data_IF_325094969558
#
_entry.id   IF_325094969558
#
_cell.length_a   1.000
_cell.length_b   1.000
_cell.length_c   1.000
_cell.angle_alpha   90.00
_cell.angle_beta   90.00
_cell.angle_gamma   90.00
#
_symmetry.space_group_name_H-M   'P 1'
#
loop_
_entity.id
_entity.type
_entity.pdbx_description
1 polymer ?
#
# COMPACT_ATOMS: atom_id res chain seq x y z
N UNK A 1 4.36 4.46 -11.18
CA UNK A 1 4.32 3.36 -9.96
C UNK A 1 2.55 2.38 -10.27
N UNK A 2 2.20 1.58 -9.55
CA UNK A 2 1.04 0.82 -9.90
C UNK A 2 1.10 0.28 -8.36
N UNK A 3 -0.10 0.33 -8.15
CA UNK A 3 -0.10 -0.27 -5.88
C UNK A 3 -0.95 -1.41 -6.36
N UNK A 4 -1.35 -1.90 -5.35
CA UNK A 4 -2.23 -3.68 -5.25
C UNK A 4 -3.33 -2.58 -4.40
N UNK A 5 -4.00 -3.78 -4.83
CA UNK A 5 -5.89 -3.38 -4.45
C UNK A 5 -6.42 -3.37 -2.95
N UNK A 6 -5.23 -3.91 -1.73
CA UNK A 6 -5.56 -4.17 -0.80
C UNK A 6 -4.25 -3.42 0.13
N UNK A 7 -4.58 -2.67 0.82
CA UNK A 7 -3.87 -2.07 2.40
C UNK A 7 -3.55 -2.64 3.44
N UNK A 8 -2.95 -2.43 4.27
CA UNK A 8 -2.42 -2.98 5.54
C UNK A 8 -2.40 -1.26 6.64
N UNK A 9 -2.86 -1.88 7.54
CA UNK A 9 -2.78 -0.05 8.57
C UNK A 9 -2.40 -0.81 10.00
N UNK A 10 -2.27 -2.03 10.06
CA UNK A 10 -1.69 -2.61 11.51
C UNK A 10 -1.43 -3.77 11.09
N UNK A 11 -0.64 -4.37 12.00
CA UNK A 11 -0.28 -5.87 12.03
C UNK A 11 1.46 -6.28 11.31
N UNK A 12 1.72 -7.38 11.45
CA UNK A 12 2.70 -7.94 10.37
C UNK A 12 2.19 -8.36 8.73
N UNK A 13 2.76 -7.70 7.84
CA UNK A 13 2.32 -8.04 6.39
C UNK A 13 3.50 -8.50 5.79
N UNK A 14 3.41 -9.73 4.78
CA UNK A 14 4.57 -9.88 3.71
C UNK A 14 3.97 -10.15 2.45
N UNK A 15 4.51 -9.88 1.48
CA UNK A 15 4.63 -10.06 0.03
C UNK A 15 5.83 -10.43 -0.89
N UNK A 16 5.87 -11.05 -2.01
CA UNK A 16 7.08 -11.43 -2.55
C UNK A 16 6.87 -10.79 -3.87
N UNK A 17 7.97 -10.50 -4.49
CA UNK A 17 7.92 -10.19 -5.82
C UNK A 17 9.48 -10.66 -6.54
N UNK A 18 8.82 -11.53 -7.95
CA UNK A 18 9.90 -11.69 -8.51
C UNK A 18 10.43 -10.65 -10.26
N UNK A 19 11.50 -10.38 -9.92
CA UNK A 19 12.09 -9.61 -11.04
C UNK A 19 12.32 -10.48 -12.15
N UNK A 20 11.31 -10.35 -12.93
CA UNK A 20 11.57 -11.65 -14.31
C UNK A 20 12.49 -10.88 -15.77
N UNK A 21 12.22 -10.20 -16.01
CA UNK A 21 12.91 -9.63 -16.89
C UNK A 21 13.69 -8.03 -16.50
N UNK A 22 14.71 -7.65 -16.56
CA UNK A 22 15.26 -6.45 -16.09
C UNK A 22 16.33 -6.54 -17.72
N UNK A 23 16.30 -5.99 -18.58
CA UNK A 23 17.44 -5.79 -19.77
C UNK A 23 18.19 -3.90 -19.00
N UNK A 24 18.69 -3.69 -20.30
CA UNK A 24 20.22 -2.93 -19.19
C UNK A 24 19.43 -1.57 -19.72
N UNK A 25 19.88 -0.72 -18.42
CA UNK A 25 19.37 0.47 -17.87
C UNK A 25 17.94 0.48 -17.94
N UNK A 26 17.45 -0.84 -17.57
CA UNK A 26 16.10 -0.87 -17.03
C UNK A 26 16.21 -0.85 -15.08
N UNK A 27 14.94 -0.46 -14.96
CA UNK A 27 16.08 -0.54 -13.31
C UNK A 27 14.07 -0.32 -12.30
N UNK A 28 14.19 -1.31 -11.49
CA UNK A 28 12.90 -1.33 -10.47
C UNK A 28 13.07 -0.58 -9.31
N UNK A 29 11.84 0.14 -8.86
CA UNK A 29 11.74 0.30 -6.95
C UNK A 29 9.96 -0.32 -6.50
N UNK A 30 10.85 -0.80 -5.69
CA UNK A 30 9.51 -2.15 -5.50
C UNK A 30 9.10 -1.84 -3.59
N UNK A 31 8.63 -1.72 -3.03
CA UNK A 31 8.17 -1.73 -1.33
C UNK A 31 6.54 -1.52 -1.15
N UNK A 32 6.37 -0.30 -0.13
CA UNK A 32 5.39 0.03 0.27
C UNK A 32 4.92 1.42 -0.32
N UNK A 33 4.12 2.07 -0.84
CA UNK A 33 3.21 3.11 -0.22
C UNK A 33 1.92 3.35 0.17
N UNK A 34 1.53 4.81 -0.14
CA UNK A 34 0.17 5.16 0.67
C UNK A 34 -0.73 5.42 -0.28
N UNK A 35 -1.70 5.55 -0.11
CA UNK A 35 -3.21 6.01 -0.66
C UNK A 35 -2.77 7.22 -2.16
N UNK A 36 -2.37 8.35 -1.51
CA UNK A 36 -1.93 9.67 -2.23
C UNK A 36 -0.75 10.02 -2.94
N UNK A 37 0.40 8.62 -2.72
CA UNK A 37 1.37 8.67 -3.29
C UNK A 37 1.32 8.84 -5.18
N UNK A 38 2.29 9.89 -5.40
CA UNK A 38 2.05 10.28 -7.37
C UNK A 38 2.35 8.90 -7.75
N UNK A 39 1.22 8.43 -8.82
CA UNK A 39 1.44 7.59 -9.26
C UNK A 39 1.74 7.41 -10.70
N UNK A 40 2.44 8.48 -10.88
CA UNK A 40 3.52 8.69 -11.89
C UNK A 40 4.90 9.23 -11.67
N UNK A 41 5.22 9.28 -10.46
CA UNK A 41 6.52 9.27 -10.19
C UNK A 41 6.69 8.16 -9.62
N UNK A 42 8.33 7.75 -9.32
CA UNK A 42 8.95 6.75 -8.85
C UNK A 42 8.95 6.63 -7.44
N UNK A 43 7.79 5.11 -6.81
CA UNK A 43 8.18 4.87 -5.58
C UNK A 43 9.34 5.14 -4.50
N UNK A 44 8.85 6.35 -3.42
CA UNK A 44 10.05 6.65 -2.60
C UNK A 44 10.17 8.50 -2.90
N UNK A 45 9.48 8.96 -4.42
CA UNK A 45 9.81 10.30 -4.58
C UNK A 45 9.38 11.18 -3.23
N UNK A 46 8.03 10.92 -2.91
CA UNK A 46 7.18 11.78 -1.53
C UNK A 46 7.30 10.74 -0.69
N UNK A 47 6.48 11.54 0.34
CA UNK A 47 6.26 11.28 1.90
C UNK A 47 5.46 9.67 1.94
N UNK A 48 4.93 9.55 1.12
CA UNK A 48 3.88 8.30 1.21
C UNK A 48 4.71 6.71 0.86
N UNK A 49 5.47 7.42 0.00
CA UNK A 49 6.40 6.16 -0.43
C UNK A 49 7.89 5.38 0.26
N UNK A 50 8.20 4.49 0.56
CA UNK A 50 9.39 3.58 0.94
C UNK A 50 9.10 2.50 0.04
N UNK A 51 10.77 3.04 -0.61
CA UNK A 51 11.15 1.96 -1.56
C UNK A 51 12.84 1.22 -1.55
N UNK A 52 12.94 -0.20 -2.01
CA UNK A 52 13.96 -0.66 -2.41
C UNK A 52 14.05 -0.55 -3.51
N UNK A 53 15.67 0.08 -4.74
CA UNK A 53 15.93 0.49 -5.67
C UNK A 53 17.23 -1.07 -6.45
N UNK A 54 16.68 -1.63 -7.44
CA UNK A 54 17.25 -2.92 -7.87
C UNK A 54 18.79 -2.63 -8.20
N UNK A 55 19.06 -1.15 -8.97
CA UNK A 55 20.39 -0.30 -8.78
C UNK A 55 20.94 0.14 -7.36
N UNK A 56 22.26 -0.83 -6.98
CA UNK A 56 22.92 -0.31 -6.09
C UNK A 56 22.13 -0.53 -4.54
N UNK A 57 21.06 -1.25 -4.92
CA UNK A 57 20.58 -2.25 -3.52
C UNK A 57 19.99 -0.66 -2.36
N UNK A 58 19.73 0.31 -3.28
CA UNK A 58 19.30 1.91 -2.18
C UNK A 58 17.89 1.73 -2.12
N UNK A 59 17.78 2.55 -0.25
CA UNK A 59 16.74 2.75 -0.28
C UNK A 59 15.94 4.03 -0.22
N UNK A 60 15.22 4.48 -0.92
CA UNK A 60 14.42 5.53 -1.01
C UNK A 60 13.18 5.98 -0.46
N UNK A 61 13.21 6.86 -0.04
CA UNK A 61 11.92 7.79 0.90
C UNK A 61 12.12 9.35 0.67
N UNK A 62 10.93 10.05 0.58
CA UNK A 62 11.51 11.50 -0.05
C UNK A 62 12.19 12.11 -0.71
N UNK A 63 12.42 11.29 -2.06
CA UNK A 63 13.69 11.19 -3.32
C UNK A 63 15.09 11.36 -2.55
N UNK A 64 15.34 10.49 -1.32
CA UNK A 64 16.38 10.75 -0.73
C UNK A 64 16.67 8.79 -0.55
N UNK A 65 17.95 8.69 -1.20
CA UNK A 65 18.35 7.49 -1.62
C UNK A 65 19.47 7.10 -0.81
N UNK A 66 19.27 6.50 0.16
CA UNK A 66 20.35 5.54 1.08
C UNK A 66 21.09 4.18 0.72
N UNK A 67 22.18 4.14 0.66
CA UNK A 67 22.76 3.23 0.80
C UNK A 67 22.32 1.94 2.00
N UNK A 68 21.74 0.57 1.40
CA UNK A 68 21.26 -0.28 2.65
C UNK A 68 21.42 -1.91 2.25
N UNK A 69 21.49 -2.21 1.01
CA UNK A 69 22.02 -3.68 1.48
C UNK A 69 22.62 -3.65 -0.81
N UNK A 70 23.18 -4.75 -0.94
CA UNK A 70 23.98 -5.27 -2.75
C UNK A 70 22.29 -5.19 -3.48
N UNK A 71 22.61 -5.05 -4.33
CA UNK A 71 21.82 -4.49 -5.88
C UNK A 71 20.99 -6.42 -6.09
N UNK A 72 20.03 -6.08 -6.39
CA UNK A 72 18.68 -7.15 -6.99
C UNK A 72 18.96 -7.16 -8.30
N UNK A 73 18.85 -8.12 -9.02
CA UNK A 73 18.67 -8.43 -10.35
C UNK A 73 17.92 -9.39 -11.19
N UNK A 74 17.85 -9.45 -12.45
CA UNK A 74 17.07 -10.66 -12.90
C UNK A 74 16.82 -11.56 -12.66
N UNK A 75 15.97 -13.10 -12.02
CA UNK A 75 15.70 -14.01 -11.47
C UNK A 75 15.88 -14.24 -10.10
N UNK A 76 16.11 -12.75 -9.14
CA UNK A 76 15.90 -12.43 -7.49
C UNK A 76 14.54 -12.60 -7.40
N UNK A 77 13.84 -13.10 -5.96
CA UNK A 77 13.01 -13.46 -5.56
C UNK A 77 13.15 -12.38 -4.58
N UNK A 78 12.34 -11.17 -4.27
CA UNK A 78 12.19 -10.15 -3.14
C UNK A 78 11.51 -10.06 -1.95
N UNK A 79 11.40 -10.09 -0.88
CA UNK A 79 10.07 -10.22 -0.16
C UNK A 79 10.48 -8.82 0.63
N UNK A 80 9.17 -8.71 0.91
CA UNK A 80 8.42 -7.41 1.15
C UNK A 80 8.44 -7.65 2.60
N UNK A 81 8.40 -7.12 4.06
CA UNK A 81 8.01 -7.22 5.25
C UNK A 81 7.15 -5.75 5.58
N UNK A 82 6.31 -5.30 6.10
CA UNK A 82 5.97 -3.97 6.86
C UNK A 82 5.63 -4.78 8.23
N UNK A 83 6.12 -3.98 9.71
CA UNK A 83 5.25 -4.16 10.96
C UNK A 83 4.83 -2.89 11.47
N UNK A 84 3.44 -2.76 11.20
CA UNK A 84 2.36 -1.55 12.24
C UNK A 84 1.76 -1.99 13.37
N UNK A 85 2.70 -1.04 14.16
CA UNK A 85 2.04 -1.64 15.47
C UNK A 85 0.65 -1.01 15.75
N UNK A 86 -0.37 -1.40 16.53
CA UNK A 86 -1.61 -1.18 16.80
C UNK A 86 -1.51 -0.18 17.49
N UNK A 87 -2.42 1.11 17.52
CA UNK A 87 -2.44 2.27 18.50
C UNK A 87 -3.65 2.08 18.76
N UNK A 88 -4.12 2.79 20.05
CA UNK A 88 -5.09 2.39 20.99
C UNK A 88 -6.64 3.40 20.72
N UNK A 89 -6.80 4.23 19.99
CA UNK A 89 -7.72 5.25 19.52
C UNK A 89 -7.60 5.28 17.97
N UNK A 90 -7.08 4.76 17.05
CA UNK A 90 -6.99 4.63 15.78
C UNK A 90 -8.88 3.80 15.32
N UNK A 91 -9.69 4.23 14.64
CA UNK A 91 -10.34 3.90 14.05
C UNK A 91 -9.73 3.30 12.52
N UNK A 92 -9.66 1.49 12.46
CA UNK A 92 -9.11 0.93 11.32
C UNK A 92 -10.05 1.02 10.33
N UNK A 93 -11.41 1.14 10.61
CA UNK A 93 -12.56 0.91 9.04
C UNK A 93 -12.11 1.73 7.92
N UNK A 94 -12.03 0.82 6.93
CA UNK A 94 -11.99 1.59 5.60
C UNK A 94 -13.33 2.42 5.31
N UNK A 95 -13.08 3.46 4.32
CA UNK A 95 -13.62 4.54 3.81
C UNK A 95 -15.33 3.33 3.41
N UNK A 96 -16.46 3.85 3.53
CA UNK A 96 -17.38 3.36 3.08
C UNK A 96 -17.60 3.72 2.03
N UNK A 97 -17.06 4.84 0.96
CA UNK A 97 -17.64 5.50 -0.47
C UNK A 97 -19.23 5.43 -0.42
N UNK A 98 -20.09 5.07 0.12
CA UNK A 98 -21.39 4.91 0.60
C UNK A 98 -21.88 6.69 0.54
N UNK A 99 -21.01 7.46 1.14
CA UNK A 99 -21.16 8.86 0.80
C UNK A 99 -20.96 9.86 0.17
N UNK A 100 -20.22 8.56 -1.03
CA UNK A 100 -19.90 9.88 -2.62
C UNK A 100 -21.00 9.64 -3.63
N UNK A 101 -20.57 10.69 -4.54
CA UNK A 101 -21.92 11.01 -5.30
C UNK A 101 -21.48 9.50 -6.66
N UNK A 102 -22.43 9.04 -6.85
CA UNK A 102 -22.47 8.51 -8.14
C UNK A 102 -22.62 8.38 -9.47
N UNK A 103 -21.77 8.52 -10.25
CA UNK A 103 -21.37 9.32 -11.85
C UNK A 103 -21.46 7.82 -12.59
N UNK A 104 -22.26 7.76 -13.77
CA UNK A 104 -22.26 6.94 -15.05
C UNK A 104 -21.08 7.09 -15.64
N UNK A 105 -20.71 6.57 -16.43
CA UNK A 105 -19.67 6.70 -17.19
C UNK A 105 -19.06 5.34 -18.37
N UNK A 106 -19.31 5.82 -19.93
CA UNK A 106 -19.61 4.52 -20.38
C UNK A 106 -20.02 3.24 -20.16
N UNK A 107 -21.65 3.56 -19.47
CA UNK A 107 -22.75 2.51 -19.27
C UNK A 107 -22.37 1.51 -17.63
N UNK A 108 -21.35 2.00 -17.12
CA UNK A 108 -20.88 1.77 -16.25
C UNK A 108 -20.70 2.62 -14.99
N UNK A 109 -20.98 2.61 -13.36
CA UNK A 109 -21.10 3.33 -12.14
C UNK A 109 -20.41 3.06 -11.46
N UNK A 110 -19.59 4.69 -11.07
CA UNK A 110 -18.74 4.82 -10.00
C UNK A 110 -19.21 5.49 -9.50
N UNK A 111 -18.10 5.20 -8.43
CA UNK A 111 -18.40 6.23 -7.01
C UNK A 111 -17.00 7.41 -7.25
N UNK A 112 -17.67 8.63 -7.39
CA UNK A 112 -15.92 9.71 -7.42
C UNK A 112 -15.81 10.08 -5.91
N UNK A 113 -14.51 10.18 -5.79
CA UNK A 113 -13.76 10.59 -4.30
C UNK A 113 -13.05 11.49 -4.96
N UNK A 114 -12.68 12.50 -4.19
CA UNK A 114 -11.41 13.93 -4.27
C UNK A 114 -10.28 13.68 -3.44
N UNK A 115 -9.34 13.61 -4.40
CA UNK A 115 -7.94 13.36 -3.38
C UNK A 115 -7.76 14.64 -2.49
N UNK A 116 -7.09 14.35 -1.45
CA UNK A 116 -7.12 15.26 -0.16
C UNK A 116 -5.68 15.09 0.32
N UNK A 117 -4.33 15.36 -0.81
CA UNK A 117 -3.43 15.05 -0.60
C UNK A 117 -2.58 16.37 0.11
N UNK A 118 -3.41 17.31 0.26
CA UNK A 118 -2.90 18.63 1.12
C UNK A 118 -3.23 18.60 2.44
N UNK A 119 -4.28 17.75 2.99
CA UNK A 119 -4.61 17.42 4.26
C UNK A 119 -4.02 16.48 4.91
N UNK A 120 -3.66 14.95 4.22
CA UNK A 120 -2.92 13.66 4.55
C UNK A 120 -1.61 14.21 4.67
N UNK A 121 -0.66 15.70 3.93
CA UNK A 121 0.77 15.78 4.27
C UNK A 121 0.63 16.38 5.47
N UNK A 122 -0.62 17.23 6.04
CA UNK A 122 -0.42 18.05 7.17
C UNK A 122 -0.70 17.02 8.01
N UNK A 123 -1.42 15.89 7.98
CA UNK A 123 -2.13 14.77 9.03
C UNK A 123 -0.85 13.69 9.28
N UNK A 124 0.47 13.73 8.58
CA UNK A 124 1.54 12.84 8.33
C UNK A 124 2.11 12.67 10.21
N UNK A 125 2.29 11.87 10.57
CA UNK A 125 2.22 11.54 11.90
C UNK A 125 3.09 9.99 11.82
N UNK A 126 4.25 10.23 12.91
CA UNK A 126 5.35 9.24 12.58
C UNK A 126 4.66 8.00 13.28
N UNK A 127 4.39 6.74 13.15
CA UNK A 127 4.14 5.96 14.21
C UNK A 127 5.47 4.56 14.63
N UNK A 128 5.62 5.27 15.87
CA UNK A 128 6.64 4.64 16.67
C UNK A 128 6.99 3.67 16.83
N UNK A 129 8.07 2.35 16.43
CA UNK A 129 8.11 1.03 16.37
C UNK A 129 7.24 0.61 15.23
N UNK A 130 7.47 1.31 14.28
CA UNK A 130 6.62 0.94 12.68
C UNK A 130 8.30 0.50 11.77
N UNK A 131 8.21 -0.67 11.18
CA UNK A 131 9.66 -1.14 10.38
C UNK A 131 9.42 -1.66 9.31
N UNK A 132 9.75 -1.69 8.03
CA UNK A 132 9.86 -2.11 6.73
C UNK A 132 11.17 -3.23 6.83
N UNK A 133 11.15 -4.04 6.56
CA UNK A 133 12.26 -4.70 5.70
C UNK A 133 12.19 -5.72 4.85
N UNK A 134 13.50 -6.03 4.00
CA UNK A 134 13.41 -6.41 2.68
C UNK A 134 14.39 -7.58 2.83
N UNK A 135 13.84 -8.63 1.80
CA UNK A 135 14.46 -10.03 1.50
C UNK A 135 14.76 -10.52 0.27
N UNK A 136 16.31 -10.92 0.61
CA UNK A 136 16.57 -11.60 -0.91
C UNK A 136 16.83 -13.16 -1.01
N UNK A 137 15.97 -13.43 -1.91
CA UNK A 137 15.78 -14.86 -1.71
C UNK A 137 15.99 -15.61 -0.32
N UNK A 138 14.91 -15.28 0.27
CA UNK A 138 14.77 -15.68 1.69
C UNK A 138 15.83 -15.08 2.43
N UNK A 139 16.67 -14.08 2.54
CA UNK A 139 17.55 -13.52 3.56
C UNK A 139 17.18 -12.28 3.72
N UNK A 140 16.98 -11.97 5.00
CA UNK A 140 17.02 -10.35 5.56
C UNK A 140 18.32 -9.38 4.88
N UNK A 141 17.61 -8.74 4.33
CA UNK A 141 18.74 -7.63 4.01
C UNK A 141 19.16 -6.69 5.06
N UNK A 142 18.46 -6.60 6.54
CA UNK A 142 18.34 -6.00 7.99
C UNK A 142 17.32 -4.92 7.10
N UNK A 143 16.83 -4.08 8.32
CA UNK A 143 16.03 -3.43 9.00
C UNK A 143 16.10 -2.19 7.76
N UNK A 144 15.17 -1.47 6.66
CA UNK A 144 15.31 -0.69 5.56
C UNK A 144 14.58 0.66 6.80
N UNK A 145 13.33 0.75 6.99
CA UNK A 145 13.01 1.68 7.57
C UNK A 145 12.45 1.44 9.00
N UNK A 146 12.39 2.34 10.02
CA UNK A 146 11.94 2.26 11.18
C UNK A 146 11.26 3.81 11.71
N UNK A 147 10.62 3.59 12.61
CA UNK A 147 9.24 4.75 12.64
C UNK A 147 8.72 5.63 11.24
N UNK A 148 8.28 4.94 10.18
CA UNK A 148 7.78 4.85 9.12
C UNK A 148 6.21 6.28 9.74
N UNK A 149 5.56 6.83 8.54
CA UNK A 149 4.61 7.55 8.99
C UNK A 149 3.10 6.65 9.18
N UNK A 150 2.22 7.23 10.21
CA UNK A 150 1.10 6.28 10.26
C UNK A 150 0.16 5.77 8.92
N UNK A 151 -0.71 5.05 8.91
CA UNK A 151 -1.61 5.20 7.90
C UNK A 151 -1.72 3.89 7.16
N UNK A 152 -2.76 3.37 5.66
CA UNK A 152 -2.89 2.63 5.14
C UNK A 152 -1.56 2.32 4.08
N UNK A 153 -1.32 1.06 4.32
CA UNK A 153 -0.41 0.91 3.06
C UNK A 153 -0.21 0.03 2.11
N UNK A 154 0.44 -0.02 0.80
CA UNK A 154 -0.28 -1.23 -0.08
C UNK A 154 1.00 -1.49 -1.05
N UNK A 155 0.99 -3.06 -1.18
CA UNK A 155 2.56 -3.45 -2.05
C UNK A 155 2.49 -2.23 -3.12
N UNK A 156 3.56 -2.03 -3.75
CA UNK A 156 3.71 -0.70 -4.40
C UNK A 156 4.53 -1.17 -5.55
N UNK A 157 4.94 -0.73 -6.89
CA UNK A 157 5.67 -1.14 -7.72
C UNK A 157 6.05 -0.31 -8.63
N UNK A 158 7.25 0.24 -8.63
CA UNK A 158 7.42 1.52 -9.68
C UNK A 158 8.56 0.53 -10.68
N UNK A 159 8.60 0.72 -12.06
CA UNK A 159 9.26 0.35 -13.05
C UNK A 159 9.70 0.99 -13.86
N UNK A 160 10.65 1.32 -14.37
CA UNK A 160 11.48 2.10 -15.56
C UNK A 160 12.57 1.27 -16.33
N UNK A 161 11.55 1.66 -17.63
CA UNK A 161 11.67 1.16 -19.17
C UNK A 161 11.12 -0.22 -18.96
N UNK A 162 11.19 -1.29 -19.67
CA UNK A 162 11.07 -2.43 -19.74
C UNK A 162 11.19 -3.71 -18.92
N UNK A 163 11.18 -3.08 -17.48
CA UNK A 163 11.35 -4.23 -16.87
C UNK A 163 9.92 -4.93 -16.11
N UNK A 164 10.35 -6.58 -16.13
CA UNK A 164 8.68 -7.31 -15.78
C UNK A 164 9.06 -7.66 -14.71
N UNK A 165 8.04 -7.72 -13.97
CA UNK A 165 8.11 -7.98 -11.90
C UNK A 165 6.54 -8.40 -11.96
N UNK A 166 6.64 -9.39 -11.71
CA UNK A 166 5.87 -11.02 -11.34
C UNK A 166 5.26 -10.23 -9.37
N UNK A 167 4.24 -10.38 -9.06
CA UNK A 167 3.75 -10.50 -7.43
C UNK A 167 3.07 -11.26 -6.68
N UNK A 168 3.93 -12.06 -5.91
CA UNK A 168 3.17 -12.99 -4.94
C UNK A 168 2.85 -12.52 -3.89
N UNK A 169 1.36 -12.55 -3.93
CA UNK A 169 0.76 -11.95 -2.13
C UNK A 169 0.35 -13.13 -1.25
N UNK A 170 0.56 -14.67 -2.16
CA UNK A 170 0.80 -15.62 -1.16
C UNK A 170 -0.84 -16.36 -1.56
N UNK A 171 -1.14 -17.64 -1.44
CA UNK A 171 -0.50 -18.27 0.15
C UNK A 171 0.83 -19.51 -0.58
N UNK A 172 1.36 -19.36 -1.75
CA UNK A 172 2.45 -20.27 -2.45
C UNK A 172 3.88 -19.60 -2.41
N UNK A 173 3.91 -18.59 -1.24
CA UNK A 173 5.28 -18.53 -1.43
C UNK A 173 6.44 -19.14 -1.55
N UNK A 174 7.43 -18.82 -2.27
CA UNK A 174 8.90 -19.23 -2.54
C UNK A 174 9.80 -19.50 -1.01
N UNK A 175 9.47 -18.19 -0.67
CA UNK A 175 10.68 -18.06 0.73
C UNK A 175 9.30 -18.62 2.07
N UNK A 176 8.64 -19.31 1.95
CA UNK A 176 7.38 -19.07 3.53
C UNK A 176 8.34 -19.37 4.64
N UNK A 177 9.38 -19.86 4.82
CA UNK A 177 9.99 -19.78 6.05
C UNK A 177 10.21 -18.26 6.63
N UNK A 178 10.37 -17.32 5.89
CA UNK A 178 10.26 -15.66 6.26
C UNK A 178 8.76 -15.14 7.45
N UNK A 179 7.88 -15.70 6.27
CA UNK A 179 6.58 -15.41 7.40
C UNK A 179 6.45 -16.34 8.95
N UNK A 180 6.87 -17.51 8.98
CA UNK A 180 6.56 -18.00 10.22
C UNK A 180 7.47 -17.58 11.16
N UNK A 181 9.08 -17.18 11.05
CA UNK A 181 10.01 -16.81 11.56
C UNK A 181 9.91 -15.36 12.55
N UNK A 182 8.84 -14.59 11.53
CA UNK A 182 8.62 -13.77 11.64
C UNK A 182 6.75 -13.03 12.16
N UNK A 183 6.25 -14.38 12.44
CA UNK A 183 4.81 -14.49 12.35
C UNK A 183 3.89 -12.99 11.87
N UNK A 184 4.63 -13.03 10.39
CA UNK A 184 3.47 -12.08 9.78
C UNK A 184 2.89 -13.04 8.56
N UNK A 185 1.47 -12.31 8.54
CA UNK A 185 0.15 -13.18 7.37
C UNK A 185 0.72 -12.49 5.84
N UNK A 186 0.85 -13.36 4.78
CA UNK A 186 0.11 -13.30 3.71
C UNK A 186 -0.69 -11.85 3.12
N UNK A 187 -0.22 -11.16 2.33
CA UNK A 187 -1.41 -9.84 1.75
C UNK A 187 -2.96 -11.21 1.06
N UNK A 188 -2.48 -11.93 0.89
CA UNK A 188 -3.89 -12.97 0.04
C UNK A 188 -4.56 -13.26 1.30
N UNK A 189 -4.31 -13.03 2.56
CA UNK A 189 -5.23 -12.59 3.60
C UNK A 189 -5.80 -11.69 4.18
N UNK A 190 -5.11 -10.50 3.50
CA UNK A 190 -6.08 -9.22 4.09
C UNK A 190 -7.32 -9.03 3.10
N UNK A 191 -7.49 -9.96 2.07
CA UNK A 191 -8.50 -9.68 1.15
C UNK A 191 -10.00 -10.13 1.84
N UNK A 192 -10.05 -10.78 2.90
CA UNK A 192 -11.36 -11.67 3.68
C UNK A 192 -11.69 -10.57 4.80
N UNK A 193 -10.35 -9.99 5.39
CA UNK A 193 -10.56 -8.94 6.41
C UNK A 193 -10.80 -7.53 5.67
N UNK A 194 -10.19 -7.38 4.89
CA UNK A 194 -10.62 -5.67 3.98
C UNK A 194 -12.14 -6.14 3.66
N UNK A 195 -12.20 -7.29 3.10
CA UNK A 195 -14.25 -7.81 2.78
C UNK A 195 -15.01 -7.42 4.16
N UNK A 196 -14.41 -8.10 4.98
CA UNK A 196 -15.52 -8.01 6.37
C UNK A 196 -15.19 -6.28 7.06
N UNK A 197 -14.15 -6.04 6.69
CA UNK A 197 -14.55 -4.29 7.38
C UNK A 197 -14.77 -3.71 6.58
N UNK A 198 -15.47 -3.24 5.71
CA UNK A 198 -16.04 -2.73 4.10
C UNK A 198 -16.96 -3.02 4.61
N UNK A 199 -17.91 -4.08 4.76
CA UNK A 199 -19.02 -4.88 4.52
C UNK A 199 -19.04 -3.84 6.22
N UNK A 200 -18.73 -4.05 7.27
CA UNK A 200 -19.47 -3.21 8.49
C UNK A 200 -18.88 -1.94 8.69
N UNK A 201 -18.32 -1.28 7.66
CA UNK A 201 -17.90 0.26 7.61
C UNK A 201 -19.57 0.66 6.20
N UNK A 202 -19.92 -0.13 5.81
CA UNK A 202 -20.80 0.38 4.79
C UNK A 202 -22.42 -0.07 6.01
N UNK A 203 -22.16 -1.27 6.25
CA UNK A 203 -23.30 -1.07 7.68
C UNK A 203 -23.63 -0.18 8.61
N UNK A 204 -22.27 0.10 9.05
CA UNK A 204 -22.44 1.16 10.30
C UNK A 204 -23.09 2.91 9.22
N UNK A 205 -22.72 2.60 8.38
CA UNK A 205 -22.87 4.15 7.80
C UNK A 205 -24.53 4.34 7.11
N UNK A 206 -25.05 3.28 6.95
CA UNK A 206 -25.97 3.24 6.14
C UNK A 206 -27.38 2.80 7.59
N UNK A 207 -27.00 2.28 8.23
CA UNK A 207 -27.79 2.21 9.90
C UNK A 207 -27.75 3.97 10.48
N UNK A 208 -26.32 4.69 10.63
CA UNK A 208 -26.07 5.82 10.85
C UNK A 208 -27.27 6.76 10.12
N UNK A 209 -26.99 6.74 9.04
CA UNK A 209 -27.85 7.49 7.91
C UNK A 209 -29.48 6.57 7.68
N UNK A 210 -30.16 6.07 8.06
CA UNK A 210 -31.55 5.37 7.83
C UNK A 210 -32.25 6.70 7.81
N UNK A 211 -33.10 6.26 7.13
CA UNK A 211 -34.42 7.29 6.75
C UNK A 211 -33.93 8.87 6.07
N UNK A 212 -32.44 8.91 5.79
CA UNK A 212 -31.81 9.81 5.45
C UNK A 212 -31.30 9.97 3.84
N UNK A 213 -31.27 8.39 3.08
CA UNK A 213 -30.64 8.32 2.00
C UNK A 213 -31.55 8.02 0.91
N UNK A 214 -31.90 9.68 0.32
CA UNK A 214 -33.11 9.57 -0.62
C UNK A 214 -32.43 10.25 -1.74
N UNK A 215 -32.33 10.23 -2.72
CA UNK A 215 -31.96 10.81 -3.89
C UNK A 215 -32.32 12.36 -3.67
N UNK A 216 -33.69 12.77 -3.14
CA UNK A 216 -34.24 14.20 -3.12
C UNK A 216 -33.17 14.28 -2.74
N UNK A 217 -32.25 14.55 -1.12
CA UNK A 217 -31.86 15.10 -0.29
C UNK A 217 -29.92 15.45 -0.46
N UNK A 218 -29.65 15.13 -2.42
CA UNK A 218 -28.41 15.77 -2.51
C UNK A 218 -28.78 17.26 -3.38
N UNK A 219 -29.65 17.67 -4.08
CA UNK A 219 -30.36 18.46 -4.93
C UNK A 219 -29.83 19.99 -3.83
N UNK A 220 -30.62 20.05 -2.51
CA UNK A 220 -30.81 21.23 -1.72
C UNK A 220 -29.32 22.03 -1.44
N UNK A 221 -28.07 21.03 -0.96
CA UNK A 221 -27.16 21.65 -0.97
C UNK A 221 -26.27 22.15 -2.16
N UNK A 222 -26.52 22.64 -3.50
CA UNK A 222 -26.10 23.23 -4.60
C UNK A 222 -26.81 25.23 -4.76
N UNK A 223 -27.65 25.15 -3.75
CA UNK A 223 -28.38 26.46 -4.03
C UNK A 223 -28.31 27.32 -2.65
N UNK A 224 -27.07 27.58 -2.14
CA UNK A 224 -26.44 28.65 -1.40
C UNK A 224 -25.28 28.99 -1.70
#
# INVERSE_FOLDING_TARGET
MVRATHSVNRGRWYFEAVVEEMPEGAATRLGWGQEYGNLQAPLGYDKFGYSWRSRKGTRFHESHGKHYSDAYAEGDVLGFLIDLPDETDTNYLPNTFKDRPLVKFKSHLYYEDKDKVQETLKGLKVLPGSKIEYFKNGKSQGVAFTDIYGGSYYPTISIHKSATVAVNFGPNFKHPEVLNELKAKGMCERVEELISEQCLSDIMYLTENDGKLRLDNFNFSKLK
#
